data_IF_343991336999
#
_entry.id   IF_343991336999
#
_cell.length_a   1.000
_cell.length_b   1.000
_cell.length_c   1.000
_cell.angle_alpha   90.00
_cell.angle_beta   90.00
_cell.angle_gamma   90.00
#
_symmetry.space_group_name_H-M   'P 1'
#
loop_
_entity.id
_entity.type
_entity.pdbx_description
1 polymer ?
#
# COMPACT_ATOMS: atom_id res chain seq x y z
N UNK A 1 19.55 2.14 36.67
CA UNK A 1 19.09 1.22 37.77
C UNK A 1 18.68 -0.35 37.14
N UNK A 2 19.13 -1.06 38.03
CA UNK A 2 19.44 -2.61 37.50
C UNK A 2 17.90 -3.56 37.20
N UNK A 3 18.28 -4.35 36.21
CA UNK A 3 17.32 -5.51 36.00
C UNK A 3 16.60 -5.81 36.98
N UNK A 4 15.11 -6.60 36.67
CA UNK A 4 14.80 -8.07 37.46
C UNK A 4 14.19 -8.84 36.29
N UNK A 5 14.67 -10.02 36.44
CA UNK A 5 13.53 -11.00 35.61
C UNK A 5 12.98 -11.18 36.91
N UNK A 6 11.43 -12.08 36.67
CA UNK A 6 10.80 -13.28 37.45
C UNK A 6 10.61 -14.42 36.86
N UNK A 7 11.37 -15.29 37.16
CA UNK A 7 10.85 -16.55 36.93
C UNK A 7 10.68 -17.52 38.81
N UNK A 8 9.21 -17.74 38.00
CA UNK A 8 8.82 -19.04 38.92
C UNK A 8 7.91 -20.32 38.91
N UNK A 9 9.15 -21.06 38.88
CA UNK A 9 8.57 -22.71 39.45
C UNK A 9 7.89 -23.22 40.58
N UNK A 10 6.69 -23.42 40.32
CA UNK A 10 6.12 -24.23 41.63
C UNK A 10 5.76 -26.15 41.02
N UNK A 11 6.87 -26.59 41.39
CA UNK A 11 6.01 -28.24 41.64
C UNK A 11 4.77 -28.09 42.66
N UNK A 12 3.47 -29.29 42.49
CA UNK A 12 3.43 -30.10 43.74
C UNK A 12 3.02 -31.04 42.63
N UNK A 13 3.40 -32.51 43.21
CA UNK A 13 3.38 -33.79 43.27
C UNK A 13 2.19 -34.25 44.59
N UNK A 14 1.38 -35.21 44.10
CA UNK A 14 0.70 -36.15 44.50
C UNK A 14 0.73 -37.68 43.85
N UNK A 15 0.89 -38.39 44.67
CA UNK A 15 1.27 -40.04 44.51
C UNK A 15 -0.05 -40.80 44.10
N UNK A 16 0.07 -42.10 43.51
CA UNK A 16 -0.76 -43.39 43.52
C UNK A 16 -1.63 -43.47 43.93
N UNK A 17 -2.37 -44.70 43.05
CA UNK A 17 -3.43 -45.71 43.82
C UNK A 17 -2.69 -46.98 42.29
N UNK A 18 -2.52 -48.48 42.74
CA UNK A 18 -2.35 -49.19 42.43
C UNK A 18 -3.54 -50.47 42.09
N UNK A 19 -3.71 -50.23 41.05
CA UNK A 19 -4.51 -52.07 41.09
C UNK A 19 -4.41 -53.15 39.79
N UNK A 20 -3.65 -53.88 40.05
CA UNK A 20 -3.52 -55.79 39.01
C UNK A 20 -4.43 -56.11 38.59
N UNK A 21 -4.63 -56.39 37.43
CA UNK A 21 -5.99 -57.47 36.98
C UNK A 21 -5.23 -58.17 36.26
N UNK A 22 -5.13 -59.39 36.42
CA UNK A 22 -4.93 -60.60 35.84
C UNK A 22 -4.17 -61.45 34.94
N UNK A 23 -3.25 -61.76 34.46
CA UNK A 23 -2.91 -62.95 33.44
C UNK A 23 -3.82 -64.13 32.95
N UNK A 24 -4.40 -64.49 31.76
CA UNK A 24 -4.60 -65.13 31.55
C UNK A 24 -4.57 -65.60 29.62
N UNK A 25 -4.56 -66.81 29.37
CA UNK A 25 -4.13 -67.71 28.51
C UNK A 25 -3.97 -67.07 27.14
N UNK A 26 -2.87 -67.27 26.26
CA UNK A 26 -2.71 -67.86 24.94
C UNK A 26 -4.19 -67.44 23.74
N UNK A 27 -3.98 -67.09 22.67
CA UNK A 27 -4.24 -67.91 21.13
C UNK A 27 -3.61 -66.66 20.13
N UNK A 28 -2.61 -67.50 19.48
CA UNK A 28 -2.50 -66.87 17.76
C UNK A 28 -2.65 -65.40 17.42
N UNK A 29 -1.47 -64.65 16.98
CA UNK A 29 -1.20 -63.91 15.70
C UNK A 29 -2.28 -63.16 15.06
N UNK A 30 -2.38 -62.25 15.20
CA UNK A 30 -3.05 -61.04 14.12
C UNK A 30 -2.72 -59.87 14.58
N UNK A 31 -1.87 -58.94 15.39
CA UNK A 31 -1.95 -57.86 15.39
C UNK A 31 -0.23 -57.14 15.12
N UNK A 32 -0.40 -56.50 13.88
CA UNK A 32 0.54 -55.44 13.54
C UNK A 32 0.54 -54.53 12.56
N UNK A 33 -0.64 -54.05 11.85
CA UNK A 33 -0.88 -53.08 11.38
C UNK A 33 -1.59 -51.72 11.99
N UNK A 34 -2.69 -52.30 12.87
CA UNK A 34 -3.73 -51.02 13.41
C UNK A 34 -3.01 -49.67 14.12
N UNK A 35 -2.20 -50.41 15.25
CA UNK A 35 -1.25 -49.83 16.25
C UNK A 35 -0.16 -48.48 15.48
N UNK A 36 0.35 -49.02 14.58
CA UNK A 36 1.36 -48.17 13.66
C UNK A 36 0.31 -47.36 13.13
N UNK A 37 -0.44 -47.51 12.79
CA UNK A 37 -1.07 -46.79 11.45
C UNK A 37 -1.70 -45.60 12.58
N UNK A 38 -2.66 -45.84 13.27
CA UNK A 38 -2.74 -44.47 14.26
C UNK A 38 -1.61 -43.59 15.14
N UNK A 39 -0.59 -44.38 15.14
CA UNK A 39 0.48 -43.21 15.73
C UNK A 39 0.91 -42.81 14.36
N UNK A 40 0.96 -42.83 13.02
CA UNK A 40 1.60 -42.19 12.05
C UNK A 40 0.58 -40.87 11.57
N UNK A 41 -1.00 -41.17 11.71
CA UNK A 41 -2.29 -40.30 11.56
C UNK A 41 -2.20 -39.05 12.98
N UNK A 42 -2.02 -39.52 13.99
CA UNK A 42 -1.94 -39.07 15.21
C UNK A 42 -0.58 -37.11 14.59
N UNK A 43 0.62 -38.28 14.18
CA UNK A 43 1.42 -37.58 14.09
C UNK A 43 1.57 -36.52 13.40
N UNK A 44 0.86 -36.86 12.08
CA UNK A 44 0.42 -35.79 10.58
C UNK A 44 -0.55 -35.04 11.27
N UNK A 45 -1.74 -35.68 12.62
CA UNK A 45 -2.35 -34.41 12.54
C UNK A 45 -1.98 -33.31 13.67
N UNK A 46 -0.68 -33.12 14.06
CA UNK A 46 0.22 -33.00 15.20
C UNK A 46 0.91 -31.87 14.43
N UNK A 47 1.51 -32.43 13.21
CA UNK A 47 2.22 -31.85 12.63
C UNK A 47 1.60 -30.36 11.87
N UNK A 48 0.37 -30.93 11.71
CA UNK A 48 -0.77 -30.19 10.96
C UNK A 48 -0.89 -28.86 11.81
N UNK A 49 -1.19 -29.32 13.36
CA UNK A 49 -1.83 -28.33 14.19
C UNK A 49 -0.60 -27.51 14.91
N UNK A 50 0.57 -27.87 14.41
CA UNK A 50 1.56 -26.93 14.89
C UNK A 50 1.89 -25.33 13.90
N UNK A 51 1.88 -26.35 12.73
CA UNK A 51 1.89 -25.41 11.21
C UNK A 51 0.77 -24.29 11.10
N UNK A 52 -0.41 -24.82 11.52
CA UNK A 52 -1.58 -23.87 11.79
C UNK A 52 -1.61 -22.70 12.82
N UNK A 53 -0.62 -23.12 14.12
CA UNK A 53 -0.05 -22.54 15.02
C UNK A 53 0.66 -21.30 14.73
N UNK A 54 1.48 -21.65 13.91
CA UNK A 54 2.61 -20.82 12.83
C UNK A 54 1.95 -19.81 12.36
N UNK A 55 1.49 -20.27 11.42
CA UNK A 55 0.66 -19.61 10.55
C UNK A 55 0.09 -18.54 11.42
N UNK A 56 -0.61 -18.46 12.24
CA UNK A 56 -1.87 -17.20 13.26
C UNK A 56 -0.65 -16.73 13.67
N UNK A 57 0.89 -16.96 13.69
CA UNK A 57 1.72 -16.36 14.27
C UNK A 57 2.26 -15.43 12.89
N UNK A 58 2.08 -15.48 11.90
CA UNK A 58 2.89 -14.73 10.37
C UNK A 58 4.28 -15.91 10.27
N UNK A 59 4.83 -16.83 10.92
CA UNK A 59 5.60 -17.47 10.92
C UNK A 59 5.50 -18.43 9.70
N UNK A 60 5.38 -18.49 8.63
CA UNK A 60 5.22 -18.84 7.44
C UNK A 60 5.86 -19.86 7.31
N UNK A 61 6.83 -19.79 7.10
CA UNK A 61 8.24 -20.79 6.89
C UNK A 61 8.59 -21.45 7.87
N UNK A 62 8.26 -21.57 9.13
CA UNK A 62 8.28 -22.30 10.48
C UNK A 62 6.56 -23.09 10.12
N UNK A 63 5.79 -22.65 9.47
CA UNK A 63 4.61 -23.71 9.19
C UNK A 63 5.10 -24.44 8.32
N UNK A 64 5.54 -24.35 6.52
CA UNK A 64 5.94 -24.84 5.88
C UNK A 64 6.72 -26.28 6.08
N UNK A 65 7.95 -25.68 7.11
CA UNK A 65 8.96 -26.76 7.66
C UNK A 65 8.24 -27.33 8.53
N UNK A 66 7.50 -27.30 9.04
CA UNK A 66 6.68 -28.14 9.74
C UNK A 66 5.95 -29.14 9.24
N UNK A 67 5.01 -28.90 7.58
CA UNK A 67 4.50 -29.77 7.27
C UNK A 67 5.81 -30.65 6.19
N UNK A 68 7.17 -30.21 5.98
CA UNK A 68 8.00 -31.06 5.74
C UNK A 68 8.27 -31.74 6.03
N UNK A 69 8.40 -32.18 7.93
CA UNK A 69 8.85 -32.98 8.13
C UNK A 69 8.02 -34.45 8.39
N UNK A 70 6.77 -34.13 7.64
CA UNK A 70 6.32 -35.80 6.95
C UNK A 70 6.71 -36.39 6.19
N UNK A 71 6.92 -37.56 6.54
CA UNK A 71 8.09 -38.67 5.75
C UNK A 71 7.06 -38.61 3.97
N UNK A 72 5.58 -39.01 4.24
CA UNK A 72 4.98 -39.51 2.98
C UNK A 72 3.89 -38.56 3.07
N UNK A 73 4.07 -37.11 2.42
CA UNK A 73 3.19 -36.58 2.06
C UNK A 73 2.41 -36.67 1.16
N UNK A 74 2.75 -37.74 0.21
CA UNK A 74 1.35 -38.30 -0.75
C UNK A 74 0.25 -38.64 -0.04
N UNK A 75 0.76 -39.38 1.11
CA UNK A 75 -0.66 -39.88 1.76
C UNK A 75 -0.97 -39.52 3.07
N UNK A 76 -0.74 -38.15 3.42
CA UNK A 76 -1.59 -37.45 3.89
C UNK A 76 -2.97 -37.09 3.89
N UNK A 77 -3.81 -36.69 4.63
CA UNK A 77 -5.38 -36.12 4.15
C UNK A 77 -5.10 -34.86 3.17
N UNK A 78 -5.73 -34.40 2.28
CA UNK A 78 -6.15 -33.93 1.30
C UNK A 78 -5.80 -32.56 1.79
N UNK A 79 -6.17 -31.99 2.96
CA UNK A 79 -6.11 -30.92 3.46
C UNK A 79 -4.69 -30.70 3.89
N UNK A 80 -3.66 -31.39 4.40
CA UNK A 80 -2.81 -31.29 4.73
C UNK A 80 -1.62 -30.98 3.69
N UNK A 81 -2.21 -31.74 2.24
CA UNK A 81 -1.72 -31.74 1.39
C UNK A 81 -1.49 -30.20 0.47
N UNK A 82 -2.86 -30.23 0.62
CA UNK A 82 -3.30 -28.59 0.12
C UNK A 82 -2.48 -27.52 0.71
N UNK A 83 -2.67 -27.30 2.21
CA UNK A 83 -2.01 -26.48 2.97
C UNK A 83 -0.31 -26.16 2.83
N UNK A 84 0.20 -27.55 2.68
CA UNK A 84 1.66 -27.32 2.53
C UNK A 84 1.91 -26.74 0.86
N UNK A 85 1.01 -27.01 -0.24
CA UNK A 85 1.60 -26.80 -1.35
C UNK A 85 0.91 -25.12 -1.16
N UNK A 86 -0.20 -24.42 -0.52
CA UNK A 86 -0.42 -23.05 -0.39
C UNK A 86 0.51 -22.35 0.15
N UNK A 87 1.12 -23.04 1.19
CA UNK A 87 2.23 -22.51 2.11
C UNK A 87 3.39 -21.97 0.50
N UNK A 88 3.92 -23.06 0.06
CA UNK A 88 5.01 -23.13 -1.07
C UNK A 88 4.72 -21.79 -2.04
N UNK A 89 3.65 -21.65 -2.40
CA UNK A 89 2.91 -20.48 -3.21
C UNK A 89 2.82 -18.97 -2.14
N UNK A 90 2.58 -19.17 -1.09
CA UNK A 90 2.92 -18.18 -0.50
C UNK A 90 3.98 -17.32 -0.18
N UNK A 91 5.10 -18.22 0.40
CA UNK A 91 6.23 -17.98 0.46
C UNK A 91 6.82 -17.50 -0.99
N UNK A 92 6.98 -18.23 -2.35
CA UNK A 92 7.29 -18.01 -3.27
C UNK A 92 6.51 -16.20 -3.64
N UNK A 93 5.52 -16.19 -3.27
CA UNK A 93 4.88 -14.86 -3.79
C UNK A 93 5.20 -13.81 -2.53
N UNK A 94 5.87 -14.12 -1.44
CA UNK A 94 6.60 -13.03 -0.24
C UNK A 94 7.69 -12.57 -0.76
N UNK A 95 8.34 -13.83 -1.63
CA UNK A 95 10.06 -13.23 -1.75
C UNK A 95 9.69 -12.72 -3.36
N UNK A 96 8.70 -13.12 -4.16
CA UNK A 96 9.20 -12.16 -5.16
C UNK A 96 8.23 -10.42 -4.75
N UNK A 97 7.44 -10.48 -3.89
CA UNK A 97 7.13 -9.27 -3.52
C UNK A 97 7.97 -8.55 -2.65
N UNK A 98 8.83 -8.78 -2.14
CA UNK A 98 9.82 -8.33 -1.31
C UNK A 98 10.78 -8.33 -2.43
N UNK A 99 11.14 -8.82 -3.53
CA UNK A 99 11.68 -7.97 -4.45
C UNK A 99 11.46 -7.42 -5.82
N UNK A 100 10.43 -6.85 -5.41
CA UNK A 100 9.31 -5.92 -6.28
C UNK A 100 9.51 -6.38 -7.98
N UNK A 101 8.80 -7.91 -7.55
CA UNK A 101 8.89 -8.58 -8.94
C UNK A 101 7.13 -8.65 -8.86
N UNK A 102 6.39 -7.74 -9.29
CA UNK A 102 5.05 -7.30 -9.05
C UNK A 102 4.28 -8.62 -10.50
N UNK A 103 4.95 -9.22 -11.47
CA UNK A 103 4.30 -10.04 -12.34
C UNK A 103 4.08 -11.65 -11.74
N UNK A 104 5.24 -11.59 -10.78
CA UNK A 104 5.35 -13.26 -10.54
C UNK A 104 4.66 -13.39 -8.90
N UNK A 105 4.39 -12.00 -8.07
CA UNK A 105 3.99 -12.07 -7.47
C UNK A 105 2.32 -12.48 -7.43
N UNK A 106 1.78 -11.56 -8.21
CA UNK A 106 0.20 -11.73 -8.84
C UNK A 106 -0.03 -13.11 -9.49
N UNK A 107 0.89 -13.88 -10.46
CA UNK A 107 0.76 -14.62 -10.90
C UNK A 107 0.31 -16.35 -9.62
N UNK A 108 1.34 -15.79 -8.67
CA UNK A 108 1.20 -16.71 -7.35
C UNK A 108 0.10 -16.53 -6.35
N UNK A 109 -0.44 -15.05 -6.25
CA UNK A 109 -1.79 -14.41 -5.71
C UNK A 109 -2.78 -15.33 -6.39
N UNK A 110 -2.82 -15.15 -7.54
CA UNK A 110 -4.18 -15.35 -8.18
C UNK A 110 -4.54 -17.16 -8.18
N UNK A 111 -3.14 -17.79 -7.60
CA UNK A 111 -3.23 -19.56 -7.70
C UNK A 111 -3.95 -19.27 -5.86
N UNK A 112 -3.86 -18.30 -5.08
CA UNK A 112 -4.30 -18.25 -3.65
C UNK A 112 -5.49 -17.88 -2.88
N UNK A 113 -6.04 -16.59 -4.26
CA UNK A 113 -7.08 -16.87 -4.15
C UNK A 113 -8.39 -17.25 -3.89
N UNK A 114 -7.93 -18.53 -4.40
CA UNK A 114 -9.27 -19.61 -4.14
C UNK A 114 -9.05 -20.44 -3.13
N UNK A 115 -8.29 -19.70 -1.87
CA UNK A 115 -8.11 -20.59 -0.59
C UNK A 115 -8.80 -19.88 0.38
N UNK A 116 -9.95 -20.56 0.90
CA UNK A 116 -10.93 -20.14 1.76
C UNK A 116 -10.82 -20.45 2.92
N UNK A 117 -9.76 -22.05 3.19
CA UNK A 117 -9.85 -22.08 4.63
C UNK A 117 -8.07 -22.64 4.34
N UNK A 118 -7.57 -22.92 5.73
CA UNK A 118 -7.50 -22.83 6.85
C UNK A 118 -7.88 -20.93 7.36
N UNK A 119 -8.31 -20.56 7.83
CA UNK A 119 -8.81 -18.48 8.61
C UNK A 119 -7.60 -18.47 8.77
N UNK A 120 -6.43 -19.16 9.08
CA UNK A 120 -4.40 -18.32 9.20
C UNK A 120 -4.28 -18.67 7.96
N UNK A 121 -4.20 -19.44 6.91
CA UNK A 121 -3.37 -19.02 5.89
C UNK A 121 -4.55 -17.87 5.00
N UNK A 122 -5.63 -17.58 5.21
CA UNK A 122 -6.36 -16.82 4.33
C UNK A 122 -6.13 -15.44 4.96
N UNK A 123 -6.11 -15.18 6.41
CA UNK A 123 -5.24 -14.08 6.88
C UNK A 123 -3.68 -13.70 5.81
N UNK A 124 -3.35 -14.63 6.23
CA UNK A 124 -1.44 -14.32 5.95
C UNK A 124 -1.62 -13.87 4.29
N UNK A 125 -2.62 -14.32 3.33
CA UNK A 125 -2.42 -14.13 1.67
C UNK A 125 -3.30 -12.67 1.84
N UNK A 126 -4.54 -11.92 2.51
CA UNK A 126 -4.56 -10.65 2.64
C UNK A 126 -3.84 -10.03 3.23
N UNK A 127 -3.01 -9.96 4.28
CA UNK A 127 -1.83 -9.44 4.71
C UNK A 127 -0.71 -9.32 3.82
N UNK A 128 -0.25 -9.90 2.78
CA UNK A 128 0.63 -10.48 1.54
C UNK A 128 -0.12 -9.39 0.34
N UNK A 129 -1.77 -9.29 -0.15
CA UNK A 129 -2.00 -8.17 -0.47
C UNK A 129 -1.74 -7.08 -0.84
N UNK A 130 -2.19 -6.09 0.75
CA UNK A 130 -1.61 -5.31 1.16
C UNK A 130 -0.39 -4.86 0.76
N UNK A 131 0.80 -6.01 1.13
CA UNK A 131 2.32 -5.36 0.57
C UNK A 131 2.41 -5.61 -0.92
N UNK A 132 1.58 -6.30 -1.63
CA UNK A 132 1.50 -5.98 -3.36
C UNK A 132 1.18 -4.91 -3.51
N UNK A 133 -0.03 -4.30 -3.18
CA UNK A 133 -0.88 -3.14 -3.47
C UNK A 133 0.34 -1.92 -3.30
N UNK A 134 0.81 -2.59 -1.98
CA UNK A 134 1.65 -0.88 -1.48
C UNK A 134 2.86 -0.97 -2.42
N UNK A 135 3.19 -1.93 -2.71
CA UNK A 135 4.43 -2.09 -3.96
C UNK A 135 4.54 -1.88 -5.21
N UNK A 136 3.29 -2.00 -5.55
CA UNK A 136 2.92 -1.42 -6.75
C UNK A 136 2.51 -0.30 -6.72
N UNK A 137 1.79 0.39 -6.16
CA UNK A 137 1.64 1.81 -5.70
C UNK A 137 3.57 2.67 -6.35
N UNK A 138 3.93 1.84 -5.06
CA UNK A 138 5.57 2.54 -4.78
C UNK A 138 5.99 2.21 -6.03
N UNK A 139 6.59 1.69 -6.70
CA UNK A 139 7.11 1.20 -7.84
C UNK A 139 6.83 2.35 -9.47
N UNK A 140 4.85 2.26 -9.10
CA UNK A 140 4.60 3.59 -10.03
C UNK A 140 4.93 4.63 -9.72
N UNK A 141 5.10 5.31 -8.59
CA UNK A 141 5.58 6.30 -8.14
C UNK A 141 7.18 6.52 -8.30
N UNK A 142 7.93 5.53 -8.29
CA UNK A 142 9.41 5.98 -8.38
C UNK A 142 9.32 5.73 -10.12
N UNK A 143 8.51 5.66 -10.61
CA UNK A 143 9.14 5.08 -12.70
C UNK A 143 8.73 6.49 -12.66
N UNK A 144 7.39 7.26 -11.86
CA UNK A 144 7.14 8.26 -12.48
C UNK A 144 7.97 9.86 -12.05
N UNK A 145 8.63 9.25 -10.65
CA UNK A 145 9.71 10.70 -10.31
C UNK A 145 10.70 10.40 -11.66
N UNK A 146 11.29 9.17 -12.04
CA UNK A 146 12.57 9.32 -12.86
C UNK A 146 12.25 9.94 -13.90
N UNK A 147 10.44 9.64 -14.53
CA UNK A 147 9.79 10.20 -16.24
C UNK A 147 9.91 11.36 -15.75
N UNK A 148 8.91 12.16 -15.04
CA UNK A 148 8.96 13.58 -15.30
C UNK A 148 9.86 14.06 -14.67
N UNK A 149 10.70 13.61 -14.08
CA UNK A 149 12.16 14.52 -13.67
C UNK A 149 12.62 14.97 -15.24
N UNK A 150 12.88 13.91 -15.84
CA UNK A 150 13.33 13.52 -17.34
C UNK A 150 12.75 14.52 -17.94
N UNK A 151 11.60 14.97 -17.62
CA UNK A 151 10.51 15.21 -19.13
C UNK A 151 10.54 17.25 -18.77
N UNK A 152 10.95 17.31 -17.47
CA UNK A 152 11.16 18.66 -17.07
C UNK A 152 9.23 19.05 -16.39
N UNK A 153 8.63 18.12 -16.19
CA UNK A 153 7.50 17.81 -15.68
C UNK A 153 7.91 18.07 -13.45
N UNK A 154 8.31 19.25 -13.23
CA UNK A 154 9.28 19.46 -12.12
C UNK A 154 7.90 19.12 -10.94
N UNK A 155 6.66 19.55 -11.40
CA UNK A 155 5.98 19.83 -9.88
C UNK A 155 4.93 18.17 -10.00
N UNK A 156 5.02 17.75 -11.20
CA UNK A 156 4.04 16.11 -11.27
C UNK A 156 5.68 15.30 -10.32
N UNK A 157 6.95 15.20 -10.98
CA UNK A 157 7.66 14.55 -10.54
C UNK A 157 7.76 14.68 -8.53
N UNK A 158 7.88 15.84 -8.29
CA UNK A 158 8.04 16.21 -6.63
C UNK A 158 6.75 15.73 -6.10
N UNK A 159 5.51 15.57 -6.63
CA UNK A 159 4.45 14.94 -6.16
C UNK A 159 4.40 13.41 -6.01
N UNK A 160 4.93 12.71 -6.98
CA UNK A 160 5.00 11.98 -7.35
C UNK A 160 6.19 10.96 -6.00
N UNK A 161 6.85 11.94 -5.89
CA UNK A 161 8.44 11.56 -5.10
C UNK A 161 7.60 11.64 -3.40
N UNK A 162 6.75 12.65 -3.00
CA UNK A 162 5.79 13.12 -2.13
C UNK A 162 4.98 11.59 -1.76
N UNK A 163 4.43 11.50 -2.76
CA UNK A 163 3.39 9.93 -3.11
C UNK A 163 4.30 8.66 -2.62
N UNK A 164 5.38 8.40 -3.19
CA UNK A 164 6.60 7.86 -2.71
C UNK A 164 6.78 7.43 -1.29
N UNK A 165 7.30 8.71 -0.48
CA UNK A 165 7.52 9.16 0.64
C UNK A 165 6.62 8.69 1.70
N UNK A 166 4.99 8.88 1.34
CA UNK A 166 4.26 8.66 1.67
C UNK A 166 3.98 7.50 2.46
N UNK A 167 4.11 6.55 1.29
CA UNK A 167 3.74 5.15 1.70
C UNK A 167 4.61 4.52 2.76
N UNK A 168 3.86 3.23 3.55
CA UNK A 168 4.47 2.56 4.65
C UNK A 168 5.87 2.29 4.35
N UNK A 169 6.98 2.35 4.76
CA UNK A 169 7.89 1.87 4.85
C UNK A 169 8.28 0.34 5.47
N UNK A 170 7.51 -0.16 6.18
CA UNK A 170 7.25 -1.31 7.15
C UNK A 170 7.52 -2.50 6.10
N UNK A 171 6.90 -1.89 4.47
CA UNK A 171 7.37 -3.32 3.06
C UNK A 171 8.72 -2.65 2.97
N UNK A 172 9.54 -3.94 3.11
CA UNK A 172 11.27 -3.92 2.67
C UNK A 172 11.48 -3.34 1.29
N UNK A 173 10.55 -3.95 -0.04
CA UNK A 173 10.41 -3.50 -1.09
C UNK A 173 10.00 -2.16 -1.27
N UNK A 174 9.20 -1.39 -0.66
CA UNK A 174 8.72 0.28 -0.43
C UNK A 174 10.38 1.04 -0.13
N UNK A 175 10.36 0.62 1.02
CA UNK A 175 11.81 1.18 1.55
C UNK A 175 12.80 1.21 0.64
N UNK A 176 13.26 -0.03 0.31
CA UNK A 176 14.31 0.18 -0.89
C UNK A 176 14.19 1.38 -2.11
N UNK A 177 12.70 1.42 -2.26
CA UNK A 177 12.26 2.27 -3.70
C UNK A 177 12.21 3.67 -3.30
N UNK A 178 11.56 3.73 -2.18
CA UNK A 178 12.21 5.24 -1.12
C UNK A 178 13.97 5.46 -1.10
N UNK A 179 14.36 4.85 -0.79
CA UNK A 179 15.94 5.03 -0.24
C UNK A 179 16.70 5.26 -2.15
N UNK A 180 16.18 4.40 -3.01
CA UNK A 180 16.41 4.85 -4.64
C UNK A 180 16.26 6.39 -5.22
N UNK A 181 15.25 6.94 -4.81
CA UNK A 181 14.22 7.68 -5.12
C UNK A 181 14.86 9.20 -4.41
N UNK A 182 15.83 8.89 -3.35
CA UNK A 182 15.64 9.86 -2.14
C UNK A 182 16.45 11.00 -3.12
N UNK A 183 17.40 10.52 -4.16
CA UNK A 183 18.80 11.25 -4.58
C UNK A 183 18.28 12.35 -5.50
N UNK A 184 16.41 12.10 -5.88
CA UNK A 184 15.75 13.32 -6.73
C UNK A 184 15.09 14.70 -5.59
N UNK A 185 15.35 14.53 -4.47
CA UNK A 185 14.49 15.49 -3.76
C UNK A 185 15.42 16.86 -3.82
N UNK A 186 16.88 16.66 -3.52
CA UNK A 186 17.51 17.87 -3.24
C UNK A 186 17.64 18.42 -5.32
N UNK A 187 17.67 17.32 -6.56
CA UNK A 187 17.30 17.55 -8.18
C UNK A 187 16.01 18.25 -8.12
N UNK A 188 15.19 18.08 -7.76
CA UNK A 188 13.17 18.54 -8.14
C UNK A 188 13.39 19.75 -7.19
N UNK A 189 13.57 19.92 -6.11
CA UNK A 189 13.89 21.06 -5.34
C UNK A 189 14.40 22.47 -6.36
N UNK A 190 16.03 22.21 -6.46
CA UNK A 190 16.17 22.69 -7.45
C UNK A 190 15.93 23.40 -8.73
N UNK A 191 15.60 22.03 -9.49
CA UNK A 191 14.71 22.40 -10.33
C UNK A 191 13.20 23.65 -10.72
N UNK A 192 12.60 23.74 -9.83
CA UNK A 192 11.75 24.01 -9.26
C UNK A 192 11.75 25.43 -9.11
N UNK A 193 12.51 26.15 -8.08
CA UNK A 193 13.49 27.16 -7.74
C UNK A 193 13.52 27.91 -9.46
N UNK A 194 14.04 27.08 -9.92
CA UNK A 194 14.51 27.96 -11.08
C UNK A 194 13.50 28.01 -12.09
N UNK A 195 12.47 27.12 -12.01
CA UNK A 195 11.13 27.37 -12.75
C UNK A 195 10.59 28.76 -12.19
N UNK A 196 10.37 28.75 -11.02
CA UNK A 196 9.60 29.96 -10.24
C UNK A 196 10.05 31.35 -10.68
N UNK A 197 11.62 31.27 -10.95
CA UNK A 197 12.59 32.48 -11.03
C UNK A 197 12.56 33.01 -12.75
N UNK A 198 12.15 31.86 -13.72
CA UNK A 198 12.17 32.26 -14.90
C UNK A 198 10.51 32.92 -15.37
N UNK A 199 9.94 32.30 -14.54
CA UNK A 199 8.28 32.90 -14.92
C UNK A 199 8.19 34.58 -14.04
N UNK A 200 9.24 34.90 -12.91
CA UNK A 200 9.20 35.77 -12.46
C UNK A 200 10.24 37.04 -13.60
N UNK A 201 10.81 36.49 -14.31
CA UNK A 201 12.21 37.60 -15.47
C UNK A 201 11.54 37.14 -16.79
N UNK A 202 10.45 36.50 -17.13
CA UNK A 202 9.54 37.05 -18.60
C UNK A 202 8.36 38.20 -17.85
N UNK A 203 8.59 38.59 -17.15
CA UNK A 203 7.52 40.21 -16.61
C UNK A 203 8.30 41.28 -17.33
N UNK A 204 9.50 41.00 -17.67
CA UNK A 204 10.10 42.28 -17.87
C UNK A 204 10.05 42.95 -19.06
N UNK A 205 9.39 42.69 -20.52
CA UNK A 205 9.35 43.70 -21.57
C UNK A 205 8.28 43.31 -22.52
N UNK A 206 7.23 44.10 -21.42
CA UNK A 206 6.30 44.48 -22.24
C UNK A 206 5.53 46.04 -21.73
N UNK A 207 6.06 47.15 -22.35
CA UNK A 207 5.79 48.10 -21.92
C UNK A 207 4.83 49.04 -21.15
N UNK A 208 5.52 49.74 -20.23
CA UNK A 208 4.94 51.01 -19.73
C UNK A 208 3.60 51.94 -19.93
N UNK A 209 2.55 51.38 -18.64
CA UNK A 209 1.23 52.11 -18.69
C UNK A 209 1.23 52.33 -17.48
N UNK A 210 1.22 53.27 -16.41
CA UNK A 210 0.61 53.78 -15.58
C UNK A 210 0.05 52.99 -14.48
N UNK A 211 0.09 52.74 -13.50
CA UNK A 211 -0.60 52.73 -12.23
C UNK A 211 -2.05 51.67 -11.95
N UNK A 212 -1.78 51.23 -10.78
CA UNK A 212 -3.28 50.80 -9.88
C UNK A 212 -3.35 49.67 -10.44
N UNK A 213 -2.30 48.57 -9.75
CA UNK A 213 -2.66 47.02 -9.26
C UNK A 213 -1.70 46.25 -8.58
N UNK A 214 -1.10 46.94 -7.25
CA UNK A 214 -0.29 46.30 -6.46
C UNK A 214 -1.06 44.63 -6.27
N UNK A 215 -1.28 44.21 -7.04
CA UNK A 215 -1.96 42.65 -6.77
C UNK A 215 -0.09 41.64 -6.36
N UNK A 216 -0.14 42.02 -4.71
CA UNK A 216 1.08 40.96 -4.89
C UNK A 216 0.26 39.77 -4.41
N UNK A 217 1.17 38.74 -4.83
CA UNK A 217 0.35 37.48 -4.28
C UNK A 217 0.27 37.41 -2.85
N UNK A 218 -1.12 37.40 -2.32
CA UNK A 218 -1.19 37.26 -0.98
C UNK A 218 -0.73 35.92 -0.42
N UNK A 219 0.14 36.04 0.38
CA UNK A 219 0.75 34.38 1.07
C UNK A 219 -0.21 33.79 1.54
N UNK A 220 -0.84 32.79 0.86
CA UNK A 220 -2.04 31.70 1.14
C UNK A 220 -2.60 30.88 0.10
N UNK A 221 -2.82 29.87 0.24
CA UNK A 221 -3.56 28.76 -0.42
C UNK A 221 -3.11 28.58 -2.07
N UNK A 222 -1.74 28.17 -1.87
CA UNK A 222 -0.70 27.90 -2.86
C UNK A 222 -1.38 26.60 -3.68
N UNK A 223 -1.63 25.88 -2.93
CA UNK A 223 -2.48 24.54 -3.19
C UNK A 223 -3.77 24.78 -4.48
N UNK A 224 -4.33 25.43 -3.93
CA UNK A 224 -5.66 25.89 -4.82
C UNK A 224 -5.64 27.02 -5.72
N UNK A 225 -4.73 28.31 -5.48
CA UNK A 225 -4.44 28.44 -6.99
C UNK A 225 -3.37 28.06 -7.71
N UNK A 226 -2.77 26.90 -7.47
CA UNK A 226 -2.06 26.03 -8.28
C UNK A 226 -3.06 24.83 -8.94
N UNK A 227 -4.40 24.17 -8.43
CA UNK A 227 -5.07 23.44 -8.87
C UNK A 227 -5.89 23.37 -10.07
N UNK A 228 -5.66 22.43 -11.02
CA UNK A 228 -6.13 22.56 -12.47
C UNK A 228 -7.60 22.33 -12.40
N UNK A 229 -8.30 22.04 -11.31
CA UNK A 229 -9.85 21.56 -11.57
C UNK A 229 -10.57 22.59 -10.58
N UNK A 230 -9.57 23.17 -9.66
CA UNK A 230 -10.27 24.63 -9.05
C UNK A 230 -10.15 26.07 -9.65
N UNK A 231 -9.39 25.99 -10.72
CA UNK A 231 -9.34 26.77 -11.64
C UNK A 231 -9.95 26.97 -12.86
N UNK A 232 -9.91 25.62 -13.87
CA UNK A 232 -11.26 24.98 -14.60
C UNK A 232 -12.66 25.61 -14.00
N UNK A 233 -13.16 25.16 -12.75
CA UNK A 233 -14.34 25.42 -12.16
C UNK A 233 -14.65 26.80 -11.87
N UNK A 234 -13.65 27.61 -11.23
CA UNK A 234 -13.58 28.83 -10.80
C UNK A 234 -13.70 29.97 -12.54
N UNK A 235 -12.65 29.53 -13.31
CA UNK A 235 -12.98 30.51 -14.60
C UNK A 235 -14.61 30.02 -15.32
N UNK A 236 -15.15 28.74 -15.02
CA UNK A 236 -16.37 28.35 -15.64
C UNK A 236 -17.05 29.28 -15.23
N UNK A 237 -17.50 28.97 -13.51
CA UNK A 237 -18.63 29.99 -13.11
C UNK A 237 -18.45 31.52 -12.97
N UNK A 238 -17.10 32.40 -13.09
CA UNK A 238 -17.27 33.88 -13.10
C UNK A 238 -16.37 34.43 -14.45
N UNK A 239 -15.84 33.76 -15.27
CA UNK A 239 -15.31 33.91 -16.37
C UNK A 239 -13.62 34.45 -16.39
N UNK A 240 -13.03 34.47 -14.75
CA UNK A 240 -11.71 34.87 -14.70
C UNK A 240 -11.04 33.77 -13.60
N UNK A 241 -9.62 34.26 -13.66
CA UNK A 241 -8.93 32.93 -13.12
C UNK A 241 -8.61 33.33 -11.77
N UNK A 242 -8.15 32.09 -10.99
CA UNK A 242 -8.86 32.15 -9.61
C UNK A 242 -7.17 32.88 -9.19
N UNK A 243 -6.10 32.94 -10.26
CA UNK A 243 -4.76 33.23 -9.35
C UNK A 243 -4.77 34.76 -8.75
N UNK A 244 -5.50 35.36 -9.27
CA UNK A 244 -6.25 36.86 -8.75
C UNK A 244 -6.91 37.20 -8.05
N UNK A 245 -8.15 35.83 -7.69
CA UNK A 245 -9.30 36.08 -6.93
C UNK A 245 -8.90 36.44 -5.46
N UNK A 246 -9.52 36.98 -4.82
CA UNK A 246 -9.27 37.03 -3.35
C UNK A 246 -9.73 35.71 -2.44
N UNK A 247 -8.67 36.13 -1.28
CA UNK A 247 -8.40 34.74 -0.45
C UNK A 247 -9.54 34.03 -0.11
N UNK A 248 -10.75 35.31 0.55
CA UNK A 248 -12.03 34.48 0.29
C UNK A 248 -13.01 33.63 -0.23
N UNK A 249 -12.11 34.20 -1.45
CA UNK A 249 -13.33 33.52 -2.66
C UNK A 249 -12.76 32.51 -2.85
N UNK A 250 -11.22 32.19 -2.95
CA UNK A 250 -10.72 31.09 -3.20
C UNK A 250 -10.82 30.28 -1.93
N UNK A 251 -11.07 30.26 -0.79
CA UNK A 251 -11.23 29.77 0.29
C UNK A 251 -12.77 29.06 -0.22
N UNK A 252 -13.72 29.83 0.08
CA UNK A 252 -14.79 29.20 -0.53
C UNK A 252 -15.04 28.86 -1.79
N UNK A 253 -14.77 28.33 -2.91
CA UNK A 253 -14.36 28.00 -3.84
C UNK A 253 -13.93 26.25 -3.25
N UNK A 254 -12.56 26.40 -2.76
CA UNK A 254 -11.90 25.28 -2.54
C UNK A 254 -12.67 24.52 -1.60
N UNK A 255 -13.80 24.95 -0.88
CA UNK A 255 -14.44 23.82 0.16
C UNK A 255 -16.11 23.43 -0.62
N UNK A 256 -16.18 24.00 -1.59
CA UNK A 256 -17.21 23.52 -2.73
C UNK A 256 -16.64 22.43 -3.71
N UNK A 257 -15.33 22.24 -4.01
CA UNK A 257 -14.69 20.93 -4.50
C UNK A 257 -14.31 19.61 -3.63
N UNK A 258 -14.48 20.11 -2.08
CA UNK A 258 -14.51 18.94 -1.39
C UNK A 258 -15.30 18.10 -1.01
N UNK A 259 -15.14 16.65 -1.52
CA UNK A 259 -16.48 15.46 -1.00
C UNK A 259 -15.85 14.54 -0.65
N UNK A 260 -16.56 14.42 0.81
CA UNK A 260 -15.41 13.51 2.00
C UNK A 260 -15.88 12.01 1.98
N UNK A 261 -17.36 11.78 0.96
CA UNK A 261 -17.12 10.45 0.48
C UNK A 261 -17.01 10.04 -0.08
N UNK A 262 -16.69 10.53 -1.59
CA UNK A 262 -15.94 10.20 -2.65
C UNK A 262 -14.40 10.37 -2.19
N UNK A 263 -13.92 11.00 -1.18
CA UNK A 263 -12.53 10.80 -1.07
C UNK A 263 -12.53 9.48 -0.25
N UNK A 264 -13.26 9.10 0.80
CA UNK A 264 -13.09 8.34 1.62
C UNK A 264 -13.15 6.90 0.75
N UNK A 265 -14.09 6.68 0.15
CA UNK A 265 -13.53 5.24 -1.03
C UNK A 265 -13.30 5.70 -2.11
N UNK A 266 -12.31 6.27 -2.66
CA UNK A 266 -11.27 6.76 -3.44
C UNK A 266 -9.74 6.30 -2.60
N UNK A 267 -9.74 6.53 -1.68
CA UNK A 267 -8.75 6.48 -0.72
C UNK A 267 -8.53 4.67 0.07
N UNK A 268 -9.71 4.41 0.41
CA UNK A 268 -10.07 2.63 0.70
C UNK A 268 -9.76 2.04 -0.74
N UNK A 269 -9.82 2.17 -1.63
CA UNK A 269 -9.68 1.53 -2.87
C UNK A 269 -8.26 1.42 -3.71
N UNK A 270 -7.72 2.42 -3.49
CA UNK A 270 -6.26 2.96 -3.86
C UNK A 270 -5.08 2.29 -2.91
N UNK A 271 -5.58 2.46 -1.87
CA UNK A 271 -4.91 2.85 -0.03
C UNK A 271 -3.75 3.78 -0.30
N UNK A 272 -4.09 4.74 -1.55
CA UNK A 272 -3.06 6.39 -1.01
C UNK A 272 -3.09 7.23 0.34
N UNK A 273 -2.51 7.29 1.01
CA UNK A 273 -2.63 8.10 2.13
C UNK A 273 -2.81 9.43 2.41
N UNK A 274 -3.48 10.01 3.24
CA UNK A 274 -3.64 11.17 3.38
C UNK A 274 -3.03 11.85 4.22
N UNK A 275 -1.55 13.03 3.81
CA UNK A 275 -0.60 13.71 4.31
C UNK A 275 -1.16 15.17 4.88
N UNK A 276 -0.18 15.75 6.01
CA UNK A 276 -0.72 16.68 6.20
C UNK A 276 -0.15 17.61 5.16
N UNK A 277 -0.30 19.00 4.81
CA UNK A 277 -0.53 19.60 3.98
C UNK A 277 -1.10 18.95 2.18
N UNK A 278 -1.61 17.89 2.13
CA UNK A 278 -2.59 17.09 1.24
C UNK A 278 -3.36 18.86 1.17
N UNK A 279 -4.27 18.66 -0.37
CA UNK A 279 -5.16 19.38 -0.32
C UNK A 279 -6.02 18.26 -1.67
N UNK A 280 -7.18 18.18 -1.60
CA UNK A 280 -7.79 17.62 -2.52
C UNK A 280 -9.18 18.62 -3.35
N UNK A 281 -8.79 18.29 -4.61
CA UNK A 281 -10.46 18.81 -5.54
C UNK A 281 -10.87 17.61 -5.77
N UNK A 282 -12.33 17.57 -5.88
CA UNK A 282 -13.28 16.56 -6.50
C UNK A 282 -14.46 16.92 -7.60
N UNK A 283 -14.13 16.55 -8.69
CA UNK A 283 -15.19 17.25 -9.43
C UNK A 283 -15.85 16.12 -10.16
N UNK A 284 -17.25 16.09 -10.07
CA UNK A 284 -18.20 15.20 -10.30
C UNK A 284 -18.37 15.36 -12.14
N UNK A 285 -18.23 13.82 -12.28
CA UNK A 285 -18.07 13.76 -13.70
C UNK A 285 -19.68 13.02 -14.52
N UNK A 286 -20.51 12.39 -13.46
CA UNK A 286 -21.92 11.97 -13.87
C UNK A 286 -21.33 10.60 -13.68
N UNK A 287 -22.79 9.93 -13.30
CA UNK A 287 -22.52 8.51 -13.53
C UNK A 287 -21.59 7.87 -12.49
N UNK A 288 -21.36 8.29 -11.29
CA UNK A 288 -20.83 7.87 -10.23
C UNK A 288 -19.11 7.71 -10.48
N UNK A 289 -18.57 8.85 -11.60
CA UNK A 289 -17.18 8.77 -11.98
C UNK A 289 -17.32 10.21 -11.56
N UNK A 290 -15.59 10.13 -11.36
CA UNK A 290 -15.42 11.60 -9.94
C UNK A 290 -13.76 12.25 -10.84
N UNK A 291 -13.40 12.72 -10.75
CA UNK A 291 -12.12 13.73 -11.37
C UNK A 291 -11.46 13.71 -9.52
N UNK A 292 -10.30 13.54 -9.15
CA UNK A 292 -9.65 14.16 -8.09
C UNK A 292 -8.35 14.80 -8.45
N UNK A 293 -8.05 15.79 -8.01
CA UNK A 293 -7.08 16.29 -7.83
C UNK A 293 -6.19 16.53 -6.45
N UNK A 294 -5.28 16.12 -6.49
CA UNK A 294 -4.33 15.85 -5.41
C UNK A 294 -3.33 16.88 -5.11
N UNK A 295 -3.17 17.97 -4.66
CA UNK A 295 -1.99 19.01 -4.37
C UNK A 295 -0.94 18.94 -3.45
N UNK A 296 0.26 18.77 -2.94
CA UNK A 296 1.37 19.22 -2.04
C UNK A 296 1.67 20.38 -2.25
N UNK A 297 1.70 20.71 -0.66
CA UNK A 297 2.67 21.81 -0.66
C UNK A 297 4.32 21.38 -0.38
N UNK A 298 5.01 21.87 -0.84
CA UNK A 298 6.69 21.36 -1.22
C UNK A 298 7.64 21.83 0.58
N UNK A 299 7.52 20.72 0.52
CA UNK A 299 7.98 20.56 2.57
C UNK A 299 9.60 21.45 2.29
N UNK A 300 9.51 21.58 1.34
CA UNK A 300 11.49 22.98 1.21
C UNK A 300 10.90 24.15 0.83
N UNK A 301 9.51 24.30 0.28
CA UNK A 301 9.04 25.90 0.04
C UNK A 301 8.03 25.84 -0.60
N UNK A 302 6.88 26.90 0.99
CA UNK A 302 5.23 26.91 0.82
C UNK A 302 5.00 27.50 -0.21
N UNK A 303 6.09 28.19 -1.46
CA UNK A 303 5.11 28.66 -2.25
C UNK A 303 4.65 28.14 -3.72
N UNK A 304 5.75 26.36 -3.58
CA UNK A 304 5.70 25.70 -4.30
C UNK A 304 4.51 24.19 -4.10
N UNK A 305 3.14 23.91 -5.14
CA UNK A 305 2.62 23.25 -4.89
C UNK A 305 3.21 21.96 -5.97
N UNK A 306 3.16 21.12 -5.42
CA UNK A 306 3.26 19.75 -6.29
C UNK A 306 2.24 18.98 -6.72
N UNK A 307 1.76 18.22 -7.73
CA UNK A 307 0.96 17.66 -8.22
C UNK A 307 1.12 15.90 -8.10
N UNK A 308 0.54 15.69 -6.84
CA UNK A 308 0.35 14.30 -6.03
C UNK A 308 0.02 13.41 -7.14
N UNK A 309 -1.34 13.95 -7.74
CA UNK A 309 -1.71 13.31 -8.88
C UNK A 309 -3.11 13.88 -9.18
N UNK A 310 -3.42 13.37 -10.35
CA UNK A 310 -4.49 13.87 -10.94
C UNK A 310 -5.42 12.15 -11.78
N UNK A 311 -6.67 11.96 -10.63
CA UNK A 311 -6.71 11.02 -11.07
C UNK A 311 -8.38 10.74 -11.45
N UNK A 312 -8.77 10.03 -12.39
CA UNK A 312 -10.45 9.19 -12.88
C UNK A 312 -10.70 8.22 -11.71
N UNK A 313 -12.18 8.10 -10.86
CA UNK A 313 -12.36 7.45 -9.83
C UNK A 313 -13.73 7.21 -10.25
N UNK A 314 -13.75 5.60 -10.45
CA UNK A 314 -15.37 5.44 -10.39
C UNK A 314 -15.80 4.73 -9.26
N UNK A 315 -16.89 5.30 -8.53
CA UNK A 315 -16.76 5.06 -7.11
C UNK A 315 -18.07 3.72 -6.69
N UNK A 316 -18.42 3.09 -8.08
CA UNK A 316 -19.44 1.66 -8.08
C UNK A 316 -18.36 0.46 -8.28
N UNK A 317 -16.89 0.59 -8.89
CA UNK A 317 -16.29 -0.49 -8.41
C UNK A 317 -15.15 -0.33 -8.39
N UNK A 318 -15.06 1.09 -7.80
CA UNK A 318 -13.53 1.68 -7.01
C UNK A 318 -12.40 1.02 -8.41
N UNK A 319 -12.56 1.68 -9.50
CA UNK A 319 -11.72 1.52 -10.61
C UNK A 319 -11.24 2.48 -10.22
N UNK A 320 -9.61 2.73 -10.59
CA UNK A 320 -8.83 4.20 -10.27
C UNK A 320 -7.96 4.15 -11.21
N UNK A 321 -8.19 5.29 -12.16
CA UNK A 321 -6.66 5.51 -13.36
C UNK A 321 -6.26 6.83 -12.42
N UNK A 322 -4.65 6.90 -12.89
CA UNK A 322 -4.27 7.86 -13.00
C UNK A 322 -3.20 8.66 -13.89
N UNK A 323 -3.49 10.08 -14.28
CA UNK A 323 -3.19 10.78 -15.43
C UNK A 323 -1.59 10.80 -15.77
N UNK A 324 -0.78 9.88 -16.78
CA UNK A 324 0.51 10.53 -17.06
C UNK A 324 0.62 11.83 -17.28
N UNK A 325 1.43 12.77 -16.29
CA UNK A 325 1.46 14.31 -16.84
C UNK A 325 2.08 14.27 -18.13
N UNK A 326 3.14 12.98 -18.43
CA UNK A 326 3.88 13.11 -19.65
C UNK A 326 2.97 12.83 -20.94
N UNK A 327 2.59 11.76 -20.88
CA UNK A 327 1.66 11.26 -21.78
C UNK A 327 0.52 12.02 -22.40
N UNK A 328 -0.11 12.63 -21.12
CA UNK A 328 -1.60 12.91 -21.17
C UNK A 328 -2.49 12.14 -21.33
N UNK A 329 -2.32 10.32 -20.74
CA UNK A 329 -3.54 9.38 -20.82
C UNK A 329 -3.32 9.15 -19.50
N UNK A 330 -4.40 8.85 -19.06
CA UNK A 330 -4.97 8.38 -17.60
C UNK A 330 -4.74 6.08 -17.86
N UNK A 331 -3.68 5.89 -16.79
CA UNK A 331 -3.85 4.22 -16.50
C UNK A 331 -4.00 3.84 -15.51
N UNK A 332 -4.14 2.39 -15.45
CA UNK A 332 -4.91 2.00 -14.28
C UNK A 332 -3.88 1.91 -13.22
N UNK A 333 -4.25 1.63 -11.83
CA UNK A 333 -3.88 2.28 -10.15
C UNK A 333 -4.11 0.57 -9.90
N UNK A 334 -5.40 0.47 -9.98
CA UNK A 334 -5.97 -0.69 -9.43
C UNK A 334 -6.60 -1.49 -10.29
#
# INVERSE_FOLDING_TARGET
>A
MKKQRILTLSCLFFSVIFILSACSNSQTANKTSESTSQTVQAKVNERYQNALSYLESGENKQAYDELNKIKNIKQAPTHVRALKADLALLLAAKKAVTAAKLSETEKYLGQLEKVESPTALVKQVNELEKEYQAVKLAKHYAAEVEQYYQAGAYQAAGGSLQALDSLSSKYQAVAMLQEKEAGYKAKIASAQATVSSEQSSTATSASEVTASSNVTPKAGYTNARSSKLLSSEYKKETGSEIASAPSEVVSSMSAKMSNQDVLSAFRKATAIPQEAGDQYYVQDLGNDHYQIEIRHTSPSDPQVSNLKGMYRFDLASGASQKLNEVSGQYEKLN
#
